data_IF_412783439100
#
_entry.id   IF_412783439100
#
_cell.length_a   1.000
_cell.length_b   1.000
_cell.length_c   1.000
_cell.angle_alpha   90.00
_cell.angle_beta   90.00
_cell.angle_gamma   90.00
#
_symmetry.space_group_name_H-M   'P 1'
#
loop_
_entity.id
_entity.type
_entity.pdbx_description
1 polymer ?
#
# COMPACT_ATOMS: atom_id res chain seq x y z
N UNK A 1 -54.12 -6.80 66.15
CA UNK A 1 -52.89 -7.37 65.33
C UNK A 1 -52.59 -7.05 63.85
N UNK A 2 -51.43 -6.05 64.03
CA UNK A 2 -51.15 -5.34 62.72
C UNK A 2 -49.78 -5.76 62.40
N UNK A 3 -49.60 -6.59 61.51
CA UNK A 3 -48.06 -7.10 60.99
C UNK A 3 -48.03 -5.68 60.18
N UNK A 4 -46.76 -5.06 60.41
CA UNK A 4 -45.83 -4.12 59.37
C UNK A 4 -45.20 -4.65 58.35
N UNK A 5 -45.36 -4.79 56.85
CA UNK A 5 -44.14 -5.40 56.14
C UNK A 5 -43.05 -3.98 56.11
N UNK A 6 -41.80 -4.44 56.31
CA UNK A 6 -40.53 -3.23 56.05
C UNK A 6 -40.32 -4.11 54.52
N UNK A 7 -40.35 -2.88 53.67
CA UNK A 7 -39.97 -2.79 52.19
C UNK A 7 -38.11 -2.61 52.53
N UNK A 8 -37.52 -3.08 52.15
CA UNK A 8 -35.94 -3.38 52.04
C UNK A 8 -35.90 -2.53 50.56
N UNK A 9 -35.41 -1.68 50.14
CA UNK A 9 -35.47 -0.55 49.01
C UNK A 9 -33.42 -0.83 48.85
N UNK A 10 -33.10 -1.61 47.85
CA UNK A 10 -31.48 -2.30 47.50
C UNK A 10 -31.41 -1.14 46.35
N UNK A 11 -30.60 -0.14 47.09
CA UNK A 11 -29.83 0.61 46.34
C UNK A 11 -28.98 -0.26 45.33
N UNK A 12 -28.79 -0.60 44.43
CA UNK A 12 -28.08 -0.73 43.25
C UNK A 12 -27.25 0.65 42.76
N UNK A 13 -26.41 0.19 43.17
CA UNK A 13 -24.56 1.61 42.91
C UNK A 13 -24.26 1.03 42.00
N UNK A 14 -25.09 1.72 40.50
CA UNK A 14 -24.38 1.20 38.89
C UNK A 14 -23.11 1.63 39.55
N UNK A 15 -21.88 1.69 39.66
CA UNK A 15 -20.72 2.54 39.57
C UNK A 15 -20.44 2.37 37.66
N UNK A 16 -20.58 3.71 37.26
CA UNK A 16 -20.35 4.15 36.29
C UNK A 16 -18.70 4.35 36.38
N UNK A 17 -18.37 3.10 35.42
CA UNK A 17 -16.68 2.99 35.38
C UNK A 17 -16.18 3.89 34.08
N UNK A 18 -15.86 5.57 34.82
CA UNK A 18 -15.74 6.28 33.90
C UNK A 18 -14.30 5.83 33.27
N UNK A 19 -14.74 5.85 31.67
CA UNK A 19 -13.46 5.42 30.93
C UNK A 19 -12.30 5.91 31.43
N UNK A 20 -11.11 5.80 31.49
CA UNK A 20 -10.01 6.55 31.59
C UNK A 20 -9.46 7.38 30.69
N UNK A 21 -9.60 8.61 30.15
CA UNK A 21 -8.70 9.13 28.75
C UNK A 21 -7.55 8.46 28.79
N UNK A 22 -7.30 8.33 27.75
CA UNK A 22 -5.53 7.63 27.29
C UNK A 22 -4.66 8.85 27.48
N UNK A 23 -3.25 9.05 28.09
CA UNK A 23 -2.39 9.59 27.62
C UNK A 23 -2.33 9.65 26.78
N UNK A 24 -1.52 11.06 25.98
CA UNK A 24 -1.44 11.49 24.33
C UNK A 24 -0.24 10.72 24.28
N UNK A 25 0.05 10.39 22.96
CA UNK A 25 1.33 9.65 22.54
C UNK A 25 2.15 11.21 23.00
N UNK A 26 3.55 11.13 22.81
CA UNK A 26 4.77 12.05 22.56
C UNK A 26 4.31 13.58 21.77
N UNK A 27 4.24 12.67 20.65
CA UNK A 27 3.95 13.57 19.11
C UNK A 27 2.79 12.46 18.78
N UNK A 28 1.68 13.68 18.06
CA UNK A 28 1.24 13.09 17.38
C UNK A 28 0.99 12.79 15.68
N UNK A 29 0.01 11.48 15.07
CA UNK A 29 0.70 11.19 14.08
C UNK A 29 0.72 12.30 12.90
N UNK A 30 -0.19 13.65 13.04
CA UNK A 30 0.03 14.56 12.25
C UNK A 30 2.27 15.70 13.02
N UNK A 31 2.28 15.44 13.64
CA UNK A 31 3.78 15.90 13.75
C UNK A 31 4.22 15.65 13.50
N UNK A 32 4.83 13.75 13.34
CA UNK A 32 5.15 12.68 13.15
C UNK A 32 5.25 12.66 11.55
N UNK A 33 4.11 12.92 10.66
CA UNK A 33 3.70 12.96 9.23
C UNK A 33 4.69 13.77 8.76
N UNK A 34 4.27 15.34 9.57
CA UNK A 34 4.70 17.29 9.03
C UNK A 34 6.56 16.94 8.42
N UNK A 35 7.34 15.71 10.10
CA UNK A 35 8.70 15.61 9.93
C UNK A 35 9.01 14.87 9.12
N UNK A 36 8.25 13.23 8.74
CA UNK A 36 8.54 12.19 7.87
C UNK A 36 8.58 12.84 6.34
N UNK A 37 7.77 13.62 5.81
CA UNK A 37 7.37 13.90 4.42
C UNK A 37 8.42 15.14 4.14
N UNK A 38 9.65 15.76 4.94
CA UNK A 38 10.42 16.58 4.61
C UNK A 38 12.01 15.78 4.58
N UNK A 39 11.78 14.83 4.83
CA UNK A 39 12.82 13.14 4.69
C UNK A 39 12.68 12.81 3.04
N UNK A 40 13.72 13.54 2.19
CA UNK A 40 13.37 12.63 0.70
C UNK A 40 13.92 11.09 0.85
N UNK A 41 13.26 10.12 0.12
CA UNK A 41 12.81 9.23 0.22
C UNK A 41 12.64 8.64 -1.19
N UNK A 42 12.53 9.42 -2.04
CA UNK A 42 12.51 8.57 -3.32
C UNK A 42 12.77 7.45 -4.09
N UNK A 43 12.54 6.69 -4.19
CA UNK A 43 13.31 5.05 -5.23
C UNK A 43 13.59 5.73 -6.31
N UNK A 44 14.37 4.62 -6.72
CA UNK A 44 14.41 4.93 -8.53
C UNK A 44 14.40 3.24 -8.74
N UNK A 45 13.60 3.38 -10.21
CA UNK A 45 14.05 2.06 -11.41
C UNK A 45 15.00 1.57 -11.52
N UNK A 46 14.79 0.47 -11.89
CA UNK A 46 16.42 -0.12 -12.70
C UNK A 46 17.38 -0.34 -12.21
N UNK A 47 17.38 -0.42 -10.32
CA UNK A 47 18.50 -0.26 -9.49
C UNK A 47 19.19 -1.91 -8.89
N UNK A 48 19.97 -2.09 -9.06
CA UNK A 48 20.35 -3.20 -8.96
C UNK A 48 21.14 -3.54 -6.77
N UNK A 49 20.38 -2.18 -6.53
CA UNK A 49 20.90 -2.29 -4.87
C UNK A 49 19.38 -2.37 -4.18
N UNK A 50 19.38 -2.46 -3.34
CA UNK A 50 17.92 -2.43 -1.99
C UNK A 50 18.85 -1.60 -1.01
N UNK A 51 18.41 -0.91 -0.53
CA UNK A 51 17.43 -0.16 -1.36
C UNK A 51 18.03 0.95 -2.49
N UNK A 52 17.04 0.89 -3.15
CA UNK A 52 17.08 1.29 -4.64
C UNK A 52 18.06 2.82 -4.81
N UNK A 53 17.49 3.91 -4.06
CA UNK A 53 18.42 5.08 -3.56
C UNK A 53 19.12 4.66 -1.79
N UNK A 54 19.80 5.11 -1.95
CA UNK A 54 20.60 5.15 -0.05
C UNK A 54 19.81 6.56 0.68
N UNK A 55 19.43 6.96 0.04
CA UNK A 55 18.34 8.28 0.84
C UNK A 55 17.53 8.23 1.35
N UNK A 56 16.64 6.75 1.27
CA UNK A 56 15.83 6.11 2.30
C UNK A 56 16.36 5.28 3.74
N UNK A 57 17.46 5.63 3.69
CA UNK A 57 18.14 5.41 4.88
C UNK A 57 17.57 5.87 6.12
N UNK A 58 18.21 7.73 5.58
CA UNK A 58 17.97 8.47 6.69
C UNK A 58 16.86 8.62 7.18
N UNK A 59 15.58 7.91 6.76
CA UNK A 59 14.20 7.96 7.29
C UNK A 59 14.43 6.45 8.24
N UNK A 60 15.10 5.33 7.83
CA UNK A 60 15.47 3.89 8.08
C UNK A 60 15.95 4.03 9.55
N UNK A 61 16.91 4.84 9.63
CA UNK A 61 17.81 5.13 11.02
C UNK A 61 17.41 6.18 11.98
N UNK A 62 16.16 7.31 11.68
CA UNK A 62 15.59 7.92 12.29
C UNK A 62 14.61 7.26 12.97
N UNK A 63 13.83 6.38 12.22
CA UNK A 63 12.73 5.53 12.95
C UNK A 63 13.10 4.01 13.38
N UNK A 64 14.38 3.71 13.24
CA UNK A 64 14.81 3.00 14.24
C UNK A 64 15.15 3.84 15.60
N UNK A 65 15.90 4.85 15.40
CA UNK A 65 15.97 5.70 16.85
C UNK A 65 14.96 5.97 17.62
N UNK A 66 14.21 6.76 17.13
CA UNK A 66 12.79 6.76 17.39
C UNK A 66 12.16 5.75 18.38
N UNK A 67 12.12 4.10 17.74
CA UNK A 67 11.69 3.51 18.48
C UNK A 67 12.41 2.72 19.56
N UNK A 68 13.60 3.29 19.84
CA UNK A 68 14.05 3.05 21.26
C UNK A 68 14.00 4.06 21.53
N UNK A 69 13.92 4.99 21.76
CA UNK A 69 13.14 5.95 22.12
C UNK A 69 12.04 6.14 23.00
N UNK A 70 11.23 5.58 22.12
CA UNK A 70 9.36 5.21 22.29
C UNK A 70 10.12 3.69 23.48
N UNK A 71 10.77 3.30 23.20
CA UNK A 71 10.87 1.84 24.79
C UNK A 71 10.99 0.40 23.99
N UNK A 72 10.72 0.37 22.57
CA UNK A 72 10.52 -0.68 21.56
C UNK A 72 11.58 -1.53 21.63
N UNK A 73 11.18 -3.01 21.78
CA UNK A 73 12.28 -3.64 21.69
C UNK A 73 12.89 -4.52 20.52
N UNK A 74 14.15 -5.36 20.57
CA UNK A 74 15.07 -5.89 19.10
C UNK A 74 15.09 -4.40 18.07
N UNK A 75 15.03 -3.59 18.41
CA UNK A 75 14.90 -2.64 16.96
C UNK A 75 16.48 -2.76 16.52
N UNK A 76 16.00 -3.15 15.58
CA UNK A 76 17.24 -3.03 14.07
C UNK A 76 17.32 -2.48 12.52
N UNK A 77 17.76 -2.45 12.18
CA UNK A 77 18.33 -1.98 10.55
C UNK A 77 18.52 -3.41 9.74
N UNK A 78 17.91 -3.52 8.92
CA UNK A 78 18.79 -4.78 8.31
C UNK A 78 19.68 -4.60 7.33
N UNK A 79 20.46 -5.08 6.28
CA UNK A 79 21.48 -4.36 5.23
C UNK A 79 20.72 -4.24 4.18
N UNK A 80 19.57 -3.84 3.98
CA UNK A 80 18.64 -4.15 3.38
C UNK A 80 17.82 -2.41 3.58
N UNK A 81 17.69 -2.31 4.47
CA UNK A 81 17.18 -1.25 5.21
C UNK A 81 16.12 -1.59 5.72
N UNK A 82 15.49 -2.37 5.73
CA UNK A 82 14.14 -3.12 6.34
C UNK A 82 14.68 -2.59 8.04
N UNK A 83 13.69 -1.50 8.23
CA UNK A 83 13.48 -1.63 9.90
C UNK A 83 13.06 -2.20 10.50
N UNK A 84 13.20 -3.08 11.69
CA UNK A 84 12.43 -4.00 12.52
C UNK A 84 12.22 -3.52 14.32
N UNK A 85 10.87 -3.86 14.62
CA UNK A 85 10.78 -3.52 16.17
C UNK A 85 10.00 -4.73 16.50
N UNK A 86 10.07 -4.90 18.26
CA UNK A 86 8.96 -5.40 18.84
C UNK A 86 8.57 -4.93 20.03
N UNK A 87 6.84 -4.51 20.08
CA UNK A 87 6.40 -3.98 21.07
C UNK A 87 5.92 -4.97 22.06
N UNK A 88 6.56 -5.64 23.57
CA UNK A 88 5.94 -6.53 24.29
C UNK A 88 4.55 -6.67 24.80
N UNK A 89 3.89 -7.50 24.47
CA UNK A 89 2.61 -7.54 25.04
C UNK A 89 2.32 -7.45 26.43
N UNK A 90 1.44 -6.49 27.05
CA UNK A 90 1.09 -6.49 28.57
C UNK A 90 -0.12 -7.42 29.31
N UNK A 91 -0.52 -8.30 28.48
CA UNK A 91 -1.28 -9.19 29.09
C UNK A 91 -0.62 -10.55 30.63
N UNK A 92 -1.17 -11.02 31.18
CA UNK A 92 -0.88 -12.00 31.93
C UNK A 92 -0.31 -13.05 31.09
N UNK A 93 -0.92 -13.64 30.59
CA UNK A 93 -1.05 -14.79 29.62
C UNK A 93 -0.57 -14.38 28.16
N UNK A 94 0.59 -13.58 27.11
CA UNK A 94 0.36 -13.17 25.82
C UNK A 94 0.34 -14.58 25.18
N UNK A 95 0.31 -15.54 25.63
CA UNK A 95 1.22 -17.06 24.60
C UNK A 95 -0.47 -17.22 23.95
N UNK A 96 -1.70 -16.57 24.25
CA UNK A 96 -2.49 -17.11 23.74
C UNK A 96 -3.05 -15.94 22.37
N UNK A 97 -2.43 -14.93 23.06
CA UNK A 97 -2.75 -13.80 21.58
C UNK A 97 -1.64 -14.09 20.01
N UNK A 98 -1.94 -14.00 19.51
CA UNK A 98 -1.16 -14.20 18.19
C UNK A 98 -0.14 -13.05 18.18
N UNK A 99 0.62 -13.00 17.64
CA UNK A 99 1.80 -11.85 17.22
C UNK A 99 1.56 -11.26 16.28
N UNK A 100 0.95 -9.88 16.14
CA UNK A 100 0.49 -9.27 15.14
C UNK A 100 1.55 -8.26 14.64
N UNK A 101 1.83 -8.55 13.21
CA UNK A 101 2.32 -7.50 12.31
C UNK A 101 2.13 -6.07 11.53
N UNK A 102 2.61 -4.88 12.07
CA UNK A 102 2.33 -3.70 11.12
C UNK A 102 3.19 -3.39 10.05
N UNK A 103 2.67 -2.59 9.19
CA UNK A 103 4.31 -2.56 8.16
C UNK A 103 3.52 -1.29 7.68
N UNK A 104 5.14 -0.57 6.84
CA UNK A 104 4.79 0.55 6.12
C UNK A 104 5.64 0.81 5.58
N UNK A 105 6.00 1.41 4.02
CA UNK A 105 7.04 1.44 3.20
C UNK A 105 7.24 3.02 3.62
N UNK A 106 8.71 3.06 3.48
CA UNK A 106 9.58 3.87 3.30
C UNK A 106 9.50 5.02 2.34
N UNK A 107 9.81 4.62 1.25
CA UNK A 107 9.86 5.28 0.06
C UNK A 107 8.97 6.22 -0.21
N UNK A 108 9.05 6.91 -1.37
CA UNK A 108 8.21 7.58 -2.28
C UNK A 108 8.77 7.63 -3.77
N UNK A 109 7.20 7.23 -4.16
CA UNK A 109 6.76 6.99 -6.35
C UNK A 109 7.92 8.15 -6.52
N UNK A 110 9.15 7.07 -7.93
CA UNK A 110 9.68 8.24 -8.79
C UNK A 110 9.00 9.18 -9.51
N UNK A 111 7.90 8.94 -9.85
CA UNK A 111 6.76 9.03 -10.83
C UNK A 111 6.80 11.09 -10.50
N UNK A 112 7.00 11.28 -9.44
CA UNK A 112 6.81 13.01 -8.73
C UNK A 112 7.91 13.18 -8.10
N UNK A 113 8.76 14.15 -8.40
CA UNK A 113 9.69 14.65 -7.16
C UNK A 113 9.34 14.80 -5.58
N UNK A 114 10.06 13.78 -4.92
CA UNK A 114 9.56 13.96 -3.37
C UNK A 114 10.62 14.78 -2.51
N UNK A 115 11.82 15.63 -2.93
CA UNK A 115 12.58 16.28 -2.51
C UNK A 115 12.06 18.12 -2.09
N UNK A 116 12.87 18.19 -1.01
CA UNK A 116 12.07 19.30 -0.28
C UNK A 116 10.23 19.39 -0.56
N UNK A 117 9.79 19.30 0.32
CA UNK A 117 8.03 18.99 0.45
C UNK A 117 7.59 20.60 0.90
N UNK A 118 7.43 20.86 0.72
CA UNK A 118 6.91 22.06 1.25
C UNK A 118 5.46 21.92 1.68
N UNK A 119 4.96 21.74 2.73
CA UNK A 119 3.71 21.37 3.37
C UNK A 119 2.98 22.63 3.67
N UNK A 120 1.77 21.86 2.74
CA UNK A 120 0.58 23.47 3.30
C UNK A 120 -0.72 22.48 4.44
N UNK A 121 -0.90 23.62 5.26
CA UNK A 121 -2.31 23.05 5.94
C UNK A 121 -2.91 24.14 5.86
N UNK A 122 -4.10 23.23 5.09
CA UNK A 122 -5.40 24.33 4.97
C UNK A 122 -6.83 24.32 6.22
N UNK A 123 -5.99 24.81 7.04
CA UNK A 123 -6.98 24.57 8.27
C UNK A 123 -8.67 24.79 8.40
N UNK A 124 -9.33 24.04 8.68
CA UNK A 124 -10.94 24.20 9.16
C UNK A 124 -11.49 24.02 7.65
N UNK A 125 -11.00 23.37 6.66
CA UNK A 125 -11.41 23.61 5.48
C UNK A 125 -12.72 23.07 5.49
N UNK A 126 -13.33 24.48 4.64
CA UNK A 126 -14.38 25.17 4.23
C UNK A 126 -15.51 24.32 2.98
N UNK A 127 -14.40 23.57 2.30
CA UNK A 127 -15.16 23.14 0.97
C UNK A 127 -14.84 23.56 0.02
N UNK A 128 -14.74 23.94 -1.55
CA UNK A 128 -14.16 23.81 -2.56
C UNK A 128 -13.20 23.22 -3.03
N UNK A 129 -12.56 23.79 -4.06
CA UNK A 129 -11.43 23.41 -5.14
C UNK A 129 -10.14 24.08 -3.72
N UNK A 130 -9.04 23.13 -4.04
CA UNK A 130 -7.86 23.80 -3.15
C UNK A 130 -6.78 23.97 -4.22
N UNK A 131 -6.43 25.41 -4.78
CA UNK A 131 -5.51 25.50 -5.40
C UNK A 131 -3.79 25.28 -4.80
N UNK A 132 -2.74 24.73 -5.30
CA UNK A 132 -1.70 24.49 -4.65
C UNK A 132 -0.71 25.82 -4.71
N UNK A 133 -0.23 26.76 -3.99
CA UNK A 133 0.12 28.24 -4.16
C UNK A 133 1.35 28.25 -4.97
N UNK A 134 1.93 27.32 -5.05
CA UNK A 134 3.39 27.52 -6.18
C UNK A 134 3.26 26.81 -7.38
N UNK A 135 2.19 26.22 -7.77
CA UNK A 135 1.29 25.55 -8.81
C UNK A 135 0.09 26.06 -9.28
N UNK A 136 -0.65 27.37 -9.55
CA UNK A 136 -1.78 27.36 -9.77
C UNK A 136 -2.49 26.59 -11.10
N UNK A 137 -1.55 25.91 -11.66
CA UNK A 137 -2.80 24.93 -12.52
C UNK A 137 -2.73 23.72 -11.68
N UNK A 138 -2.34 23.55 -10.25
CA UNK A 138 -2.17 22.28 -9.55
C UNK A 138 -3.79 22.54 -9.12
N UNK A 139 -4.60 21.70 -9.35
CA UNK A 139 -5.61 21.89 -7.94
C UNK A 139 -6.58 20.96 -8.49
N UNK A 140 -6.84 20.50 -6.72
CA UNK A 140 -7.11 19.79 -5.91
C UNK A 140 -9.38 19.67 -6.44
N UNK A 141 -9.86 19.09 -7.15
CA UNK A 141 -11.11 19.52 -7.51
C UNK A 141 -11.89 18.84 -6.97
N UNK A 142 -13.05 19.08 -5.85
CA UNK A 142 -14.01 18.52 -5.58
C UNK A 142 -14.81 17.21 -6.10
N UNK A 143 -14.48 17.90 -7.79
CA UNK A 143 -14.78 17.20 -8.90
C UNK A 143 -14.48 15.26 -9.05
N UNK A 144 -13.00 15.45 -9.16
CA UNK A 144 -11.90 14.68 -9.31
C UNK A 144 -11.75 14.04 -8.04
N UNK A 145 -11.60 14.51 -6.58
CA UNK A 145 -11.60 13.86 -5.46
C UNK A 145 -13.38 14.31 -4.50
N UNK A 146 -14.17 13.59 -4.78
CA UNK A 146 -15.26 14.17 -4.02
C UNK A 146 -15.04 13.46 -2.52
N UNK A 147 -13.58 12.99 -2.24
CA UNK A 147 -14.03 12.62 -0.69
C UNK A 147 -13.89 14.22 0.18
N UNK A 148 -12.84 14.97 -0.60
CA UNK A 148 -13.15 16.26 0.09
C UNK A 148 -14.81 17.37 0.52
N UNK A 149 -15.45 16.55 0.31
CA UNK A 149 -16.93 16.81 0.93
C UNK A 149 -17.05 16.43 2.49
N UNK A 150 -16.48 14.95 2.71
CA UNK A 150 -16.45 14.49 4.18
C UNK A 150 -15.14 15.04 4.86
N UNK A 151 -14.38 16.19 4.51
CA UNK A 151 -13.53 16.05 5.20
C UNK A 151 -13.72 17.99 5.63
N UNK A 152 -15.47 18.73 5.26
CA UNK A 152 -15.22 19.57 5.85
C UNK A 152 -15.14 20.02 7.20
N UNK A 153 -14.52 20.88 7.44
CA UNK A 153 -13.98 21.11 9.09
C UNK A 153 -12.95 20.19 9.31
N UNK A 154 -12.24 19.65 9.06
CA UNK A 154 -10.91 19.28 8.72
C UNK A 154 -9.92 20.07 8.62
N UNK A 155 -9.04 19.46 8.74
CA UNK A 155 -7.37 20.57 8.67
C UNK A 155 -6.66 19.21 7.03
N UNK A 156 -6.74 19.85 6.12
CA UNK A 156 -6.25 19.30 4.58
C UNK A 156 -5.03 19.57 4.74
N UNK A 157 -3.89 18.77 4.24
CA UNK A 157 -2.23 18.66 4.48
C UNK A 157 -2.16 18.20 2.75
N UNK A 158 -1.64 19.24 1.94
CA UNK A 158 -1.06 19.44 0.98
C UNK A 158 0.22 19.30 0.46
N UNK A 159 0.86 18.67 -0.10
CA UNK A 159 2.76 19.96 -0.84
C UNK A 159 1.72 21.00 -1.51
N UNK A 160 3.43 22.27 -1.58
CA UNK A 160 2.49 23.66 -2.54
C UNK A 160 2.38 23.48 -4.11
N UNK A 161 2.48 22.16 -4.32
CA UNK A 161 2.40 22.00 -5.98
C UNK A 161 3.52 21.73 -6.96
N UNK A 162 4.65 21.94 -6.33
CA UNK A 162 6.06 21.68 -6.90
C UNK A 162 6.50 19.77 -6.57
N UNK A 163 6.04 19.52 -5.33
CA UNK A 163 6.42 18.13 -5.72
C UNK A 163 5.06 17.39 -5.04
N UNK A 164 5.37 15.82 -5.17
CA UNK A 164 4.36 15.12 -4.14
C UNK A 164 4.58 15.39 -2.50
N UNK A 165 3.23 14.94 -1.60
CA UNK A 165 3.57 15.05 -0.05
C UNK A 165 4.10 14.08 0.43
N UNK A 166 4.23 12.85 -0.49
CA UNK A 166 4.47 11.59 0.68
C UNK A 166 3.87 11.15 1.75
N UNK A 167 2.83 10.89 1.26
CA UNK A 167 1.47 10.81 2.03
C UNK A 167 1.62 9.20 1.93
N UNK A 168 1.38 8.67 0.74
CA UNK A 168 2.63 7.30 0.32
C UNK A 168 3.21 7.28 0.64
N UNK A 169 4.19 6.61 1.56
CA UNK A 169 3.18 5.65 2.94
C UNK A 169 3.69 6.65 4.28
N UNK A 170 4.07 7.30 4.33
CA UNK A 170 4.73 8.21 5.70
C UNK A 170 3.95 8.57 6.10
N UNK A 171 2.65 8.52 6.05
CA UNK A 171 1.23 8.95 6.53
C UNK A 171 1.07 7.37 7.67
N UNK A 172 1.04 5.87 6.82
CA UNK A 172 0.99 4.84 7.74
C UNK A 172 2.35 4.67 8.60
N UNK A 173 3.44 5.18 8.06
CA UNK A 173 4.55 4.78 9.18
C UNK A 173 3.84 5.99 10.54
N UNK A 174 3.59 7.23 10.39
CA UNK A 174 2.91 8.07 11.36
C UNK A 174 2.12 7.17 12.49
N UNK A 175 1.25 6.99 11.81
CA UNK A 175 0.39 5.80 12.20
C UNK A 175 0.84 5.07 13.25
N UNK A 176 1.58 4.52 12.65
CA UNK A 176 2.01 3.00 13.33
C UNK A 176 3.24 3.67 14.57
N UNK A 177 4.15 4.65 14.36
CA UNK A 177 5.08 5.17 15.06
C UNK A 177 3.83 6.09 16.91
N UNK A 178 2.99 6.41 15.96
CA UNK A 178 1.81 7.31 17.38
C UNK A 178 1.31 6.16 17.77
N UNK A 179 0.76 5.29 17.33
CA UNK A 179 -0.02 3.36 17.73
C UNK A 179 1.22 3.22 19.06
N UNK A 180 2.66 2.78 18.51
CA UNK A 180 3.39 2.23 19.54
C UNK A 180 3.57 3.49 20.86
N UNK A 181 3.88 4.79 20.42
CA UNK A 181 3.97 5.39 21.86
C UNK A 181 2.64 5.75 22.35
N UNK A 182 1.65 5.29 21.48
CA UNK A 182 0.38 5.33 22.71
C UNK A 182 0.17 4.57 23.69
N UNK A 183 0.27 3.00 22.79
CA UNK A 183 0.73 1.84 24.22
C UNK A 183 1.44 2.17 24.83
N UNK A 184 2.64 2.51 24.70
CA UNK A 184 3.68 2.80 26.01
C UNK A 184 3.89 3.48 26.60
N UNK A 185 2.95 4.82 26.19
CA UNK A 185 2.37 5.70 27.63
C UNK A 185 0.67 5.28 28.46
N UNK A 186 0.00 3.99 28.01
CA UNK A 186 -0.67 3.32 28.64
C UNK A 186 -0.76 2.14 28.75
N UNK A 187 0.17 1.06 29.29
CA UNK A 187 0.12 0.15 29.89
C UNK A 187 -1.03 -0.83 30.16
N UNK A 188 -2.40 0.41 30.76
CA UNK A 188 -3.62 -0.41 30.95
C UNK A 188 -4.32 -0.61 29.98
N UNK A 189 -3.69 -0.28 28.66
CA UNK A 189 -4.46 -0.90 27.46
C UNK A 189 -3.68 -2.26 26.63
N UNK A 190 -4.61 -3.14 26.89
CA UNK A 190 -4.33 -4.57 26.89
C UNK A 190 -4.17 -5.07 25.44
N UNK A 191 -2.70 -5.91 25.10
CA UNK A 191 -2.63 -6.07 24.18
C UNK A 191 -1.46 -7.28 24.09
N UNK A 192 -1.67 -8.46 22.64
CA UNK A 192 -0.45 -9.01 22.57
C UNK A 192 0.50 -8.31 22.53
N UNK A 193 1.65 -8.93 21.79
CA UNK A 193 2.91 -8.65 21.18
C UNK A 193 3.23 -8.08 19.86
N UNK A 194 3.38 -7.12 19.62
CA UNK A 194 3.38 -6.36 18.32
C UNK A 194 4.68 -6.29 17.54
N UNK A 195 4.90 -6.73 16.08
CA UNK A 195 6.05 -6.64 15.69
C UNK A 195 5.53 -5.14 14.40
N UNK A 196 6.99 -4.78 14.32
CA UNK A 196 6.19 -3.35 13.57
C UNK A 196 7.87 -3.62 12.13
N UNK A 197 7.46 -2.89 11.20
CA UNK A 197 8.26 -2.90 10.54
C UNK A 197 8.37 -1.74 9.61
N UNK A 198 9.49 -1.69 8.64
CA UNK A 198 9.33 -0.05 8.23
C UNK A 198 10.48 -0.68 6.38
N UNK A 199 9.85 -0.98 5.27
CA UNK A 199 10.09 -1.68 4.56
C UNK A 199 11.00 -0.51 2.74
N UNK A 200 11.85 -0.45 2.33
CA UNK A 200 12.31 0.31 1.28
C UNK A 200 11.71 -0.31 -0.36
N UNK A 201 11.44 0.52 -0.91
CA UNK A 201 11.36 0.14 -2.40
C UNK A 201 10.32 -0.72 -2.60
N UNK A 202 9.08 -0.25 -2.13
CA UNK A 202 7.82 -0.82 -2.37
C UNK A 202 7.56 -0.04 -3.97
N UNK A 203 7.60 0.82 -3.87
CA UNK A 203 7.07 1.42 -5.18
C UNK A 203 7.60 1.24 -6.56
N UNK A 204 9.16 0.61 -6.38
CA UNK A 204 9.74 0.05 -7.52
C UNK A 204 9.56 -1.10 -7.16
N UNK A 205 9.57 -2.28 -6.77
CA UNK A 205 9.45 -3.38 -6.46
C UNK A 205 10.56 -3.80 -6.04
N UNK A 206 11.07 -4.85 -5.16
CA UNK A 206 11.93 -5.84 -4.83
C UNK A 206 12.41 -5.17 -3.23
N UNK A 207 11.89 -4.45 -2.29
CA UNK A 207 12.43 -4.41 -0.91
C UNK A 207 12.06 -5.43 -0.28
N UNK A 208 11.23 -5.88 -0.58
CA UNK A 208 9.87 -6.98 0.10
C UNK A 208 10.77 -8.43 0.30
N UNK A 209 10.85 -8.66 -1.59
CA UNK A 209 11.78 -9.95 -1.48
C UNK A 209 13.03 -10.01 0.03
N UNK A 210 13.60 -9.34 0.60
CA UNK A 210 14.44 -8.93 1.64
C UNK A 210 14.08 -9.31 2.61
N UNK A 211 12.73 -9.37 2.93
CA UNK A 211 11.96 -9.28 4.03
C UNK A 211 12.20 -10.55 5.05
N UNK A 212 12.70 -10.46 6.50
CA UNK A 212 12.83 -11.36 7.28
C UNK A 212 11.60 -11.98 7.93
N UNK A 213 10.70 -12.71 7.00
CA UNK A 213 9.26 -13.24 7.42
C UNK A 213 9.68 -13.87 9.27
N UNK A 214 10.77 -14.84 8.82
CA UNK A 214 11.08 -15.59 10.51
C UNK A 214 11.66 -14.63 11.12
N UNK A 215 11.98 -13.73 11.50
CA UNK A 215 12.61 -12.99 12.39
C UNK A 215 12.06 -11.83 12.47
N UNK A 216 10.64 -11.80 11.46
CA UNK A 216 9.98 -10.31 12.48
C UNK A 216 8.58 -11.35 13.04
N UNK A 217 8.70 -12.56 12.84
CA UNK A 217 7.68 -13.28 14.11
C UNK A 217 6.57 -13.08 14.56
N UNK A 218 5.47 -12.23 13.60
CA UNK A 218 4.71 -12.31 13.35
C UNK A 218 3.72 -13.50 13.28
N UNK A 219 2.75 -13.91 13.48
CA UNK A 219 1.58 -14.78 12.53
C UNK A 219 0.77 -13.94 11.84
N UNK A 220 0.19 -12.96 11.94
CA UNK A 220 -0.56 -11.94 10.51
C UNK A 220 0.39 -10.79 10.78
N UNK A 221 0.04 -10.21 9.50
CA UNK A 221 0.10 -8.86 9.63
C UNK A 221 -0.69 -7.61 9.04
N UNK A 222 -0.54 -6.45 8.86
CA UNK A 222 -1.40 -5.48 8.46
C UNK A 222 -0.21 -4.16 7.33
N UNK A 223 -0.60 -4.54 6.36
CA UNK A 223 0.16 -3.01 5.55
C UNK A 223 -0.95 -1.58 5.89
N UNK A 224 -0.33 -0.67 6.18
CA UNK A 224 -1.20 0.38 6.72
C UNK A 224 -0.15 1.38 5.53
N UNK A 225 -1.10 1.26 4.28
CA UNK A 225 -0.43 1.71 2.76
C UNK A 225 -2.00 2.13 1.85
N UNK A 226 -3.36 2.06 2.60
CA UNK A 226 -4.12 2.11 1.52
C UNK A 226 -4.62 3.67 1.70
N UNK A 227 -5.46 3.76 0.85
CA UNK A 227 -5.79 5.17 0.08
C UNK A 227 -6.72 5.65 1.40
N UNK A 228 -8.10 6.12 0.80
CA UNK A 228 -9.47 7.03 1.46
C UNK A 228 -9.93 5.83 2.74
N UNK A 229 -9.92 7.16 3.53
CA UNK A 229 -10.37 6.77 5.04
C UNK A 229 -11.48 5.52 5.57
N UNK A 230 -11.27 4.43 5.42
CA UNK A 230 -12.43 3.15 5.68
C UNK A 230 -12.07 2.32 4.50
N UNK A 231 -10.97 2.32 3.83
CA UNK A 231 -10.24 1.23 2.98
C UNK A 231 -9.95 0.24 3.19
N UNK A 232 -10.40 -1.12 3.15
CA UNK A 232 -10.23 -2.37 4.24
C UNK A 232 -9.46 -3.06 2.87
N UNK A 233 -8.22 -3.40 2.25
CA UNK A 233 -7.87 -4.47 1.08
C UNK A 233 -7.89 -5.68 1.37
N UNK A 234 -8.52 -6.78 0.89
CA UNK A 234 -8.03 -8.51 1.01
C UNK A 234 -7.79 -9.02 -0.40
N UNK A 235 -7.75 -8.20 -1.23
CA UNK A 235 -7.53 -8.95 -2.77
C UNK A 235 -6.84 -7.95 -3.75
N UNK A 236 -5.99 -8.69 -4.52
CA UNK A 236 -5.26 -7.66 -5.32
C UNK A 236 -5.65 -8.19 -7.08
N UNK A 237 -4.88 -7.59 -7.67
CA UNK A 237 -4.49 -8.15 -9.02
C UNK A 237 -3.39 -9.70 -8.78
N UNK A 238 -3.98 -10.33 -9.47
CA UNK A 238 -2.66 -11.17 -10.16
C UNK A 238 -2.22 -10.88 -11.01
N UNK A 239 -0.80 -11.41 -12.00
CA UNK A 239 -0.29 -10.63 -12.80
C UNK A 239 1.06 -10.93 -13.54
N UNK A 240 1.05 -11.06 -14.80
CA UNK A 240 2.30 -11.58 -15.56
C UNK A 240 2.74 -10.45 -16.40
N UNK A 241 3.91 -10.63 -16.62
CA UNK A 241 4.35 -10.03 -17.46
C UNK A 241 5.37 -10.91 -18.58
N UNK A 242 4.54 -10.54 -20.01
CA UNK A 242 5.01 -10.99 -21.11
C UNK A 242 6.21 -9.79 -22.07
N UNK A 243 7.58 -10.60 -22.45
CA UNK A 243 7.82 -10.12 -23.48
C UNK A 243 8.10 -11.11 -24.61
N UNK A 244 7.70 -9.99 -26.15
CA UNK A 244 7.53 -10.61 -27.36
C UNK A 244 8.42 -9.79 -28.00
N UNK A 245 9.04 -10.60 -28.57
CA UNK A 245 10.72 -10.48 -29.49
C UNK A 245 10.40 -11.29 -31.12
N UNK A 246 11.05 -9.83 -31.69
CA UNK A 246 10.98 -10.21 -33.15
C UNK A 246 12.20 -9.95 -33.25
N UNK A 247 12.88 -11.47 -34.33
CA UNK A 247 14.34 -11.57 -34.94
C UNK A 247 14.22 -11.49 -36.57
N UNK A 248 14.83 -10.30 -36.80
CA UNK A 248 15.13 -10.05 -38.16
C UNK A 248 16.51 -10.55 -38.92
N UNK A 249 17.05 -9.87 -39.89
CA UNK A 249 18.12 -9.63 -40.25
C UNK A 249 18.62 -8.21 -41.04
N UNK A 250 19.45 -7.71 -40.37
CA UNK A 250 20.23 -6.15 -40.57
C UNK A 250 21.44 -6.91 -41.55
N UNK A 251 20.97 -5.36 -42.59
CA UNK A 251 21.95 -5.41 -43.47
C UNK A 251 22.21 -3.89 -44.33
N UNK A 252 23.11 -3.83 -45.16
CA UNK A 252 23.22 -2.55 -45.45
C UNK A 252 21.76 -2.12 -46.44
N UNK A 253 21.49 -0.90 -46.30
CA UNK A 253 19.96 -0.43 -46.97
C UNK A 253 20.32 0.07 -48.14
N UNK A 254 21.23 -0.04 -48.63
CA UNK A 254 21.49 0.21 -50.07
C UNK A 254 21.55 -1.38 -50.93
N UNK A 255 21.59 -2.09 -50.28
CA UNK A 255 21.93 -3.70 -50.53
C UNK A 255 20.69 -4.59 -50.27
N UNK A 256 20.00 -3.75 -49.65
CA UNK A 256 18.95 -5.10 -48.69
C UNK A 256 18.07 -5.68 -49.99
N UNK A 257 17.19 -5.77 -50.53
CA UNK A 257 16.67 -6.41 -51.50
C UNK A 257 16.55 -7.78 -51.65
N UNK A 258 15.70 -8.74 -51.10
CA UNK A 258 15.69 -10.52 -50.53
C UNK A 258 16.76 -10.39 -50.01
N UNK A 259 17.00 -9.65 -48.64
CA UNK A 259 18.12 -9.64 -47.55
C UNK A 259 17.94 -9.42 -46.62
N UNK A 260 17.44 -8.44 -46.30
CA UNK A 260 17.16 -8.14 -45.32
C UNK A 260 15.76 -8.14 -45.14
N UNK A 261 15.69 -8.64 -43.45
CA UNK A 261 14.33 -9.10 -42.72
C UNK A 261 14.24 -7.86 -41.64
N UNK A 262 13.47 -7.00 -41.97
CA UNK A 262 12.98 -5.83 -40.95
C UNK A 262 12.01 -6.56 -39.95
N UNK A 263 12.76 -6.59 -38.47
CA UNK A 263 11.69 -6.47 -37.59
C UNK A 263 10.60 -5.54 -37.20
N UNK A 264 10.70 -4.61 -37.49
CA UNK A 264 10.05 -3.24 -36.77
C UNK A 264 8.71 -3.74 -37.75
N UNK A 265 8.68 -3.91 -38.97
CA UNK A 265 7.05 -4.09 -39.39
C UNK A 265 6.26 -5.26 -39.19
N UNK A 266 6.93 -6.30 -38.43
CA UNK A 266 6.52 -7.25 -37.48
C UNK A 266 6.17 -6.81 -36.05
N UNK A 267 7.14 -6.18 -35.45
CA UNK A 267 6.64 -5.52 -34.03
C UNK A 267 5.34 -4.20 -34.61
N UNK A 268 5.25 -3.65 -35.46
CA UNK A 268 4.27 -2.67 -35.77
C UNK A 268 2.24 -3.36 -35.87
N UNK A 269 2.76 -4.43 -36.92
CA UNK A 269 1.57 -5.40 -36.97
C UNK A 269 1.20 -6.27 -35.64
N UNK A 270 1.71 -6.65 -34.77
CA UNK A 270 1.49 -6.95 -33.20
C UNK A 270 0.95 -5.98 -32.88
N UNK A 271 1.63 -4.71 -32.56
CA UNK A 271 0.64 -3.79 -32.14
C UNK A 271 -0.33 -3.43 -32.26
N UNK A 272 -0.46 -3.10 -33.29
CA UNK A 272 -1.96 -2.68 -34.62
C UNK A 272 -3.13 -4.10 -33.91
N UNK A 273 -3.02 -5.09 -33.35
CA UNK A 273 -4.07 -6.18 -33.11
C UNK A 273 -4.38 -5.94 -31.95
N UNK A 274 -3.74 -5.12 -30.97
CA UNK A 274 -4.16 -5.30 -29.36
C UNK A 274 -5.83 -4.91 -29.38
N UNK A 275 -6.63 -5.67 -29.10
CA UNK A 275 -7.94 -5.03 -28.77
C UNK A 275 -8.10 -3.66 -27.67
N UNK A 276 -9.30 -2.75 -27.70
CA UNK A 276 -8.81 -1.37 -27.77
C UNK A 276 -9.77 -1.62 -26.58
N UNK A 277 -10.82 -2.16 -25.95
CA UNK A 277 -11.57 -2.53 -25.00
C UNK A 277 -11.00 -3.44 -23.76
N UNK A 278 -10.21 -3.63 -23.85
CA UNK A 278 -8.87 -4.20 -22.66
C UNK A 278 -7.90 -3.52 -22.26
N UNK A 279 -7.44 -2.14 -22.95
CA UNK A 279 -6.39 -1.28 -22.21
C UNK A 279 -6.68 -1.09 -20.96
N UNK A 280 -5.35 -0.30 -19.64
CA UNK A 280 -5.84 0.52 -19.18
C UNK A 280 -6.25 1.35 -19.00
N UNK A 281 -6.80 2.52 -20.46
CA UNK A 281 -7.28 3.63 -20.84
C UNK A 281 -8.75 2.97 -20.61
N UNK A 282 -8.81 1.91 -20.93
CA UNK A 282 -10.82 1.33 -21.33
C UNK A 282 -11.47 0.80 -20.76
N UNK A 283 -10.22 0.32 -19.27
CA UNK A 283 -10.89 -0.42 -18.30
C UNK A 283 -10.58 0.27 -16.84
N UNK A 284 -11.88 -0.07 -15.72
CA UNK A 284 -11.98 0.29 -14.96
C UNK A 284 -12.43 -1.09 -13.57
N UNK A 285 -12.54 -0.64 -12.52
CA UNK A 285 -13.18 -1.26 -11.40
C UNK A 285 -12.92 -2.84 -11.53
N UNK A 286 -13.09 -3.95 -11.50
CA UNK A 286 -12.59 -5.08 -11.66
C UNK A 286 -12.37 -6.01 -13.25
N UNK A 287 -12.22 -4.62 -14.07
CA UNK A 287 -11.83 -5.26 -15.48
C UNK A 287 -10.58 -5.24 -15.14
N UNK A 288 -9.68 -6.61 -15.88
CA UNK A 288 -8.31 -6.58 -16.16
C UNK A 288 -7.92 -6.12 -17.00
N UNK A 289 -6.65 -5.66 -17.67
CA UNK A 289 -5.96 -5.42 -18.81
C UNK A 289 -4.93 -6.14 -19.51
N UNK A 290 -4.54 -5.89 -20.61
CA UNK A 290 -2.90 -5.81 -21.19
C UNK A 290 -2.60 -4.44 -21.62
N UNK A 291 -1.28 -4.11 -20.99
CA UNK A 291 -0.88 -2.90 -21.22
C UNK A 291 0.96 -3.17 -21.98
N UNK A 292 0.91 -2.90 -23.60
CA UNK A 292 2.09 -2.81 -24.16
C UNK A 292 2.11 -1.46 -23.76
N UNK A 293 3.77 -1.20 -23.03
CA UNK A 293 4.13 -0.23 -21.69
C UNK A 293 5.53 0.46 -22.38
N UNK A 294 6.46 -0.96 -23.14
CA UNK A 294 8.13 -0.99 -23.10
C UNK A 294 8.68 -1.42 -24.55
N UNK A 295 9.21 -0.69 -25.37
CA UNK A 295 9.88 -2.15 -26.01
C UNK A 295 10.88 -1.33 -26.62
N UNK A 296 11.88 -2.15 -27.53
CA UNK A 296 12.66 -1.62 -28.21
C UNK A 296 12.26 -1.81 -29.97
N UNK A 297 12.98 -1.14 -30.85
CA UNK A 297 12.39 -0.59 -31.94
C UNK A 297 14.11 -1.11 -32.66
N UNK A 298 14.19 -1.88 -33.38
CA UNK A 298 15.44 -2.11 -34.25
C UNK A 298 15.07 -3.14 -35.31
N UNK A 299 15.72 -2.95 -36.53
CA UNK A 299 16.00 -3.86 -37.64
C UNK A 299 15.90 -5.35 -37.41
N UNK A 300 17.24 -5.84 -36.75
CA UNK A 300 17.91 -7.38 -36.58
C UNK A 300 17.37 -7.88 -35.17
N UNK A 301 16.81 -6.92 -34.33
CA UNK A 301 15.94 -7.12 -32.99
C UNK A 301 15.21 -6.33 -32.41
N UNK A 302 13.49 -6.18 -32.62
CA UNK A 302 12.67 -5.37 -31.98
C UNK A 302 12.38 -6.37 -30.62
N UNK A 303 11.53 -6.05 -29.80
CA UNK A 303 10.84 -6.27 -28.53
C UNK A 303 10.10 -5.73 -28.00
N UNK A 304 8.78 -6.20 -27.34
CA UNK A 304 7.97 -5.27 -26.40
C UNK A 304 7.01 -6.12 -25.41
N UNK A 305 7.68 -5.23 -24.11
CA UNK A 305 7.23 -5.82 -23.02
C UNK A 305 5.74 -5.51 -22.65
N UNK A 306 5.04 -6.23 -21.99
CA UNK A 306 3.41 -6.51 -21.75
C UNK A 306 2.72 -6.79 -20.88
N UNK A 307 2.43 -5.74 -19.87
CA UNK A 307 1.64 -5.69 -18.20
C UNK A 307 0.36 -6.87 -18.53
N UNK A 308 0.20 -7.75 -18.28
CA UNK A 308 -1.40 -8.29 -18.31
C UNK A 308 -1.66 -8.49 -16.44
N UNK A 309 -2.79 -7.92 -16.24
CA UNK A 309 -3.30 -7.76 -14.73
C UNK A 309 -4.63 -8.39 -14.96
N UNK A 310 -4.90 -9.43 -14.07
CA UNK A 310 -6.52 -9.89 -13.69
C UNK A 310 -6.44 -10.20 -12.35
N UNK A 311 -7.94 -9.59 -11.67
CA UNK A 311 -8.16 -10.59 -10.32
C UNK A 311 -8.62 -11.85 -10.44
N UNK A 312 -9.02 -12.81 -11.83
CA UNK A 312 -8.95 -13.86 -11.96
C UNK A 312 -8.05 -14.32 -12.80
N UNK A 313 -7.44 -15.98 -11.90
CA UNK A 313 -6.81 -16.79 -12.80
C UNK A 313 -6.90 -17.10 -14.45
N UNK A 314 -8.38 -17.28 -14.54
CA UNK A 314 -8.81 -17.80 -15.97
C UNK A 314 -9.00 -16.56 -16.73
N UNK A 315 -9.22 -15.22 -16.31
CA UNK A 315 -9.08 -14.06 -16.62
C UNK A 315 -7.71 -13.38 -17.52
N UNK A 316 -6.81 -13.89 -16.69
CA UNK A 316 -4.97 -13.84 -16.73
C UNK A 316 -4.48 -14.89 -17.93
N UNK A 317 -5.54 -16.25 -18.28
CA UNK A 317 -5.14 -17.28 -18.73
C UNK A 317 -5.78 -16.87 -19.99
N UNK A 318 -6.70 -16.31 -20.43
CA UNK A 318 -7.47 -15.82 -21.42
C UNK A 318 -6.61 -14.77 -22.19
N UNK A 319 -6.46 -13.62 -21.49
CA UNK A 319 -5.07 -12.65 -22.02
C UNK A 319 -3.96 -12.91 -22.44
N UNK A 320 -3.03 -14.34 -21.84
CA UNK A 320 -1.91 -15.08 -22.39
C UNK A 320 -2.60 -15.62 -23.14
N UNK A 321 -3.46 -16.26 -23.92
CA UNK A 321 -3.95 -17.21 -25.02
C UNK A 321 -3.98 -16.10 -26.16
N UNK A 322 -4.58 -14.83 -25.72
CA UNK A 322 -4.63 -13.86 -27.01
C UNK A 322 -3.42 -13.47 -27.35
N UNK A 323 -2.44 -13.14 -26.20
CA UNK A 323 -1.11 -12.36 -27.07
C UNK A 323 -0.49 -13.94 -27.42
N UNK A 324 -0.55 -14.80 -27.62
CA UNK A 324 0.34 -15.86 -28.10
C UNK A 324 -1.05 -16.28 -29.34
N UNK A 325 -1.90 -15.93 -29.55
CA UNK A 325 -2.43 -16.12 -30.51
C UNK A 325 -2.25 -15.00 -31.41
N UNK A 326 -2.15 -13.77 -30.99
CA UNK A 326 -1.27 -12.64 -31.92
C UNK A 326 -0.02 -13.11 -32.18
N UNK A 327 1.10 -13.49 -31.86
CA UNK A 327 1.98 -14.23 -31.88
C UNK A 327 1.98 -14.83 -33.29
N UNK A 328 1.16 -15.67 -33.21
CA UNK A 328 1.37 -16.78 -34.13
C UNK A 328 0.59 -16.33 -35.79
N UNK A 329 -0.53 -15.09 -35.36
CA UNK A 329 -0.80 -14.86 -36.53
C UNK A 329 0.29 -13.39 -37.27
N UNK A 330 1.20 -13.29 -36.32
CA UNK A 330 2.22 -12.52 -36.83
C UNK A 330 3.48 -12.89 -37.74
N UNK A 331 3.58 -14.14 -36.89
CA UNK A 331 4.44 -15.60 -37.39
C UNK A 331 4.08 -15.47 -38.54
N UNK A 332 2.84 -16.07 -39.01
CA UNK A 332 2.06 -16.39 -40.22
C UNK A 332 2.12 -15.34 -41.29
N UNK A 333 1.99 -13.92 -41.19
CA UNK A 333 2.00 -12.77 -41.69
C UNK A 333 3.59 -12.29 -42.29
N UNK A 334 4.80 -12.63 -41.53
CA UNK A 334 5.96 -12.32 -41.45
C UNK A 334 6.76 -13.85 -41.37
N UNK A 335 7.14 -14.61 -42.04
CA UNK A 335 7.42 -16.06 -41.74
C UNK A 335 8.73 -16.04 -41.74
N UNK A 336 9.39 -14.71 -42.34
CA UNK A 336 10.56 -14.67 -42.36
C UNK A 336 11.71 -13.85 -40.78
N UNK A 337 10.64 -13.43 -40.48
CA UNK A 337 11.02 -12.84 -39.10
C UNK A 337 11.02 -13.88 -38.14
N UNK A 338 11.32 -14.16 -37.11
CA UNK A 338 11.28 -15.55 -35.70
C UNK A 338 10.73 -14.37 -34.99
N UNK A 339 9.52 -14.78 -34.46
CA UNK A 339 8.59 -14.23 -33.52
C UNK A 339 8.49 -15.50 -31.80
N UNK A 340 8.66 -14.86 -31.13
CA UNK A 340 8.72 -15.38 -29.62
C UNK A 340 8.10 -14.56 -28.38
N UNK A 341 7.49 -15.61 -27.71
CA UNK A 341 6.75 -14.90 -26.44
C UNK A 341 7.46 -15.78 -25.16
N UNK A 342 7.80 -14.49 -23.98
CA UNK A 342 8.47 -15.05 -22.97
C UNK A 342 6.82 -14.88 -21.79
N UNK A 343 6.47 -15.69 -20.79
CA UNK A 343 5.39 -14.84 -19.80
C UNK A 343 6.07 -15.63 -18.73
N UNK A 344 6.11 -14.66 -18.06
CA UNK A 344 6.61 -14.84 -16.38
C UNK A 344 5.12 -14.12 -15.24
N UNK A 345 4.84 -14.78 -14.70
CA UNK A 345 4.18 -14.95 -13.26
C UNK A 345 5.05 -14.19 -12.18
N UNK A 346 4.07 -12.56 -11.60
CA UNK A 346 4.78 -11.18 -11.17
C UNK A 346 4.47 -11.35 -9.65
N UNK A 347 3.57 -11.60 -9.41
CA UNK A 347 2.77 -12.26 -8.38
C UNK A 347 1.21 -12.32 -8.68
N UNK A 348 0.44 -12.63 -7.23
CA UNK A 348 -0.93 -13.19 -7.20
C UNK A 348 -1.79 -12.28 -6.04
N UNK A 349 -2.72 -12.70 -6.62
CA UNK A 349 -4.31 -11.83 -5.90
C UNK A 349 -4.25 -12.84 -4.47
N UNK A 350 -4.09 -11.94 -3.39
CA UNK A 350 -3.75 -12.23 -2.09
C UNK A 350 -4.53 -12.82 -1.42
N UNK A 351 -6.41 -12.51 -2.03
CA UNK A 351 -7.14 -13.45 -1.73
C UNK A 351 -7.20 -14.96 -1.44
N UNK A 352 -6.51 -15.36 -2.17
CA UNK A 352 -6.41 -16.61 -3.06
C UNK A 352 -5.55 -17.26 -1.33
N UNK A 353 -4.96 -16.66 -0.55
CA UNK A 353 -4.50 -17.50 0.49
C UNK A 353 -5.73 -16.67 1.46
N UNK A 354 -5.83 -15.17 1.47
CA UNK A 354 -6.36 -14.58 2.89
C UNK A 354 -8.00 -14.84 3.15
N UNK A 355 -8.94 -15.75 1.72
CA UNK A 355 -9.84 -16.28 1.97
C UNK A 355 -10.31 -17.17 3.11
N UNK A 356 -8.83 -17.65 3.94
CA UNK A 356 -8.53 -18.94 4.78
C UNK A 356 -8.32 -18.34 5.98
N UNK A 357 -8.09 -16.59 6.51
CA UNK A 357 -8.15 -16.04 7.29
C UNK A 357 -9.21 -15.04 7.33
N UNK A 358 -10.54 -15.31 7.63
CA UNK A 358 -11.20 -14.29 7.46
C UNK A 358 -11.76 -13.10 8.53
N UNK A 359 -11.21 -13.62 9.80
CA UNK A 359 -10.67 -13.11 10.85
C UNK A 359 -9.82 -11.87 10.55
N UNK A 360 -9.27 -11.69 9.67
CA UNK A 360 -8.06 -10.43 9.61
C UNK A 360 -9.13 -9.47 9.39
N UNK A 361 -9.56 -10.15 8.62
CA UNK A 361 -10.66 -8.86 7.57
C UNK A 361 -11.74 -7.92 8.66
N UNK A 362 -12.35 -9.11 8.79
CA UNK A 362 -13.52 -8.84 10.68
C UNK A 362 -13.00 -8.02 11.35
N UNK A 363 -11.77 -8.06 11.76
CA UNK A 363 -11.28 -7.02 12.86
C UNK A 363 -10.84 -5.94 12.49
N UNK A 364 -10.31 -5.82 11.40
CA UNK A 364 -10.10 -4.64 10.36
C UNK A 364 -11.57 -3.74 10.34
N UNK A 365 -12.46 -3.83 10.08
CA UNK A 365 -13.80 -4.30 9.68
C UNK A 365 -14.37 -3.38 11.01
N UNK A 366 -14.51 -4.21 12.09
CA UNK A 366 -14.66 -4.02 13.73
C UNK A 366 -13.98 -2.99 14.29
N UNK A 367 -12.75 -2.70 13.98
CA UNK A 367 -11.26 -1.81 14.42
C UNK A 367 -11.74 -0.59 14.01
N UNK A 368 -12.23 -0.37 12.44
CA UNK A 368 -12.68 0.75 12.01
C UNK A 368 -14.05 1.75 12.57
N UNK A 369 -14.98 0.37 12.57
CA UNK A 369 -16.11 1.13 13.28
C UNK A 369 -15.96 1.59 14.49
N UNK A 370 -15.03 1.15 15.54
CA UNK A 370 -14.81 1.24 16.76
C UNK A 370 -13.97 2.98 16.52
N UNK A 371 -13.25 3.19 15.72
CA UNK A 371 -13.04 4.46 15.70
C UNK A 371 -13.76 5.30 14.83
N UNK A 372 -15.06 5.35 14.85
CA UNK A 372 -16.30 5.88 13.88
C UNK A 372 -15.81 6.15 12.65
N UNK A 373 -15.27 5.25 11.51
CA UNK A 373 -14.86 5.02 10.39
C UNK A 373 -16.15 4.37 9.70
N UNK A 374 -16.69 5.02 8.46
CA UNK A 374 -17.08 3.50 8.11
C UNK A 374 -16.77 2.65 6.71
N UNK A 375 -16.17 1.76 6.86
CA UNK A 375 -15.23 0.49 6.59
C UNK A 375 -15.49 -0.08 5.25
N UNK A 376 -14.83 -0.04 4.36
CA UNK A 376 -15.12 -0.80 2.65
C UNK A 376 -14.57 -1.31 2.50
N UNK A 377 -14.52 -2.58 1.65
CA UNK A 377 -14.35 -3.42 1.14
C UNK A 377 -13.49 -2.77 -0.71
N UNK A 378 -11.81 -2.68 -0.64
CA UNK A 378 -11.39 -2.29 -1.75
C UNK A 378 -10.96 -3.43 -2.55
N UNK A 379 -10.75 -3.89 -3.72
CA UNK A 379 -9.93 -5.34 -4.39
C UNK A 379 -8.58 -3.88 -5.25
N UNK A 380 -7.86 -3.66 -4.69
CA UNK A 380 -6.70 -3.44 -5.25
C UNK A 380 -6.18 -3.69 -6.68
N UNK A 381 -5.93 -2.37 -7.46
CA UNK A 381 -5.60 -2.95 -9.05
C UNK A 381 -4.04 -2.44 -9.11
N UNK A 382 -3.87 -3.32 -8.12
CA UNK A 382 -2.03 -3.63 -8.27
C UNK A 382 -1.46 -4.55 -7.08
N UNK A 383 -0.08 -4.32 -7.11
CA UNK A 383 0.39 -5.01 -5.79
C UNK A 383 0.51 -4.88 -4.65
N UNK A 384 0.78 -5.40 -3.66
CA UNK A 384 1.36 -4.27 -2.27
C UNK A 384 2.52 -5.39 -1.95
N UNK A 385 3.16 -4.47 -0.37
CA UNK A 385 4.09 -5.42 0.23
C UNK A 385 3.58 -6.56 0.65
N UNK A 386 2.10 -6.38 1.35
CA UNK A 386 1.12 -6.96 2.25
C UNK A 386 0.65 -8.17 0.98
N UNK A 387 0.53 -8.17 -0.36
CA UNK A 387 0.36 -9.36 -1.42
C UNK A 387 1.44 -10.43 -1.37
N UNK A 388 2.70 -10.19 -1.77
CA UNK A 388 4.30 -10.94 -1.78
C UNK A 388 4.48 -11.75 -0.15
N UNK A 389 3.77 -10.71 0.93
CA UNK A 389 4.34 -11.33 2.26
C UNK A 389 3.16 -12.45 2.89
N UNK A 390 1.89 -12.21 1.94
CA UNK A 390 0.95 -13.44 2.08
C UNK A 390 1.16 -14.54 1.57
N UNK A 391 1.88 -14.54 0.46
CA UNK A 391 2.40 -15.98 -0.35
C UNK A 391 4.16 -16.05 0.27
N UNK A 392 4.54 -15.75 1.00
CA UNK A 392 5.53 -15.95 2.01
C UNK A 392 5.15 -16.48 3.10
N UNK A 393 3.87 -16.35 3.38
CA UNK A 393 3.62 -17.29 4.57
C UNK A 393 2.89 -16.12 6.06
N UNK A 394 3.00 -14.92 5.28
CA UNK A 394 2.73 -14.00 6.32
C UNK A 394 1.04 -13.29 5.74
N UNK A 395 -0.09 -13.85 6.32
CA UNK A 395 -1.07 -13.66 5.61
C UNK A 395 -0.98 -12.17 6.16
N UNK A 396 -0.80 -11.07 4.76
CA UNK A 396 -1.12 -9.66 5.17
C UNK A 396 -1.85 -8.82 4.52
N UNK A 397 -3.62 -8.24 5.18
CA UNK A 397 -4.60 -7.42 4.10
C UNK A 397 -3.82 -6.00 4.52
N UNK A 398 -4.55 -4.84 3.92
CA UNK A 398 -4.33 -3.60 3.68
C UNK A 398 -5.46 -2.61 4.13
N UNK A 399 -4.65 -1.52 5.09
CA UNK A 399 -5.25 -1.03 6.14
C UNK A 399 -4.95 0.65 5.46
N UNK A 400 -6.21 1.63 5.34
CA UNK A 400 -6.24 2.84 4.60
C UNK A 400 -5.52 3.56 5.48
N UNK A 401 -5.00 4.67 5.55
CA UNK A 401 -4.01 5.67 5.56
C UNK A 401 -4.73 6.91 5.75
N UNK A 402 -5.82 7.47 5.29
CA UNK A 402 -6.60 8.55 4.70
C UNK A 402 -6.35 9.37 3.72
N UNK A 403 -5.06 9.15 3.32
CA UNK A 403 -4.51 9.31 2.15
C UNK A 403 -5.34 9.81 0.69
N UNK A 404 -4.70 10.44 0.01
CA UNK A 404 -5.48 10.56 -1.42
C UNK A 404 -5.04 11.19 -2.62
N UNK A 405 -5.02 10.27 -3.67
CA UNK A 405 -4.18 11.07 -5.03
C UNK A 405 -2.77 11.05 -4.88
N UNK A 406 -2.52 10.01 -4.14
CA UNK A 406 -1.38 9.17 -4.89
C UNK A 406 -0.23 9.84 -6.13
N UNK A 407 0.89 9.32 -5.42
CA UNK A 407 1.68 9.63 -7.00
C UNK A 407 1.99 10.37 -7.84
N UNK A 408 1.17 11.54 -6.97
CA UNK A 408 1.07 12.77 -7.43
C UNK A 408 1.25 14.12 -6.76
N UNK A 409 1.17 15.30 -7.71
CA UNK A 409 1.49 16.86 -7.09
C UNK A 409 0.09 17.39 -6.32
N UNK A 410 -1.08 16.60 -6.51
CA UNK A 410 -2.37 16.69 -6.13
C UNK A 410 -2.44 15.51 -4.64
N UNK A 411 -1.86 15.17 -3.97
CA UNK A 411 -1.24 14.04 -3.27
C UNK A 411 -2.13 14.92 -1.72
N UNK A 412 -2.87 14.78 -1.20
CA UNK A 412 -3.55 15.30 0.31
C UNK A 412 -3.80 13.88 1.18
N UNK A 413 -3.75 14.44 2.56
CA UNK A 413 -4.18 13.61 3.69
C UNK A 413 -4.84 14.57 4.23
N UNK A 414 -5.47 14.33 5.71
CA UNK A 414 -6.06 15.41 6.52
C UNK A 414 -5.71 14.77 7.91
N UNK A 415 -5.83 15.88 8.74
CA UNK A 415 -5.59 16.06 10.43
C UNK A 415 -6.66 14.12 10.71
N UNK A 416 -8.04 14.69 10.38
CA UNK A 416 -8.77 13.38 11.06
C UNK A 416 -8.60 11.63 10.58
N UNK A 417 -8.04 12.33 8.77
CA UNK A 417 -7.53 11.09 8.42
C UNK A 417 -6.53 10.41 9.35
N UNK A 418 -5.23 10.55 9.54
CA UNK A 418 -4.45 10.31 10.70
C UNK A 418 -4.55 10.09 11.75
N UNK A 419 -5.54 10.74 12.67
CA UNK A 419 -6.17 10.15 14.05
C UNK A 419 -7.45 8.87 13.89
N UNK A 420 -8.39 8.59 12.80
CA UNK A 420 -8.67 7.67 12.53
C UNK A 420 -7.91 6.75 12.77
N UNK A 421 -7.66 6.72 11.40
CA UNK A 421 -6.29 5.64 11.32
C UNK A 421 -5.07 5.50 12.58
N UNK A 422 -4.90 6.00 13.07
CA UNK A 422 -3.96 5.76 13.76
C UNK A 422 -5.06 5.09 15.56
N UNK A 423 -6.12 5.74 15.63
CA UNK A 423 -7.15 4.94 16.57
C UNK A 423 -7.93 3.40 15.97
N UNK A 424 -7.91 3.05 14.57
CA UNK A 424 -7.89 2.05 14.02
C UNK A 424 -7.08 1.08 14.52
N UNK A 425 -5.90 1.57 14.44
CA UNK A 425 -4.99 0.42 15.24
C UNK A 425 -4.77 -0.04 16.42
N UNK A 426 -5.22 0.87 16.51
CA UNK A 426 -4.91 0.74 18.42
C UNK A 426 -6.52 0.08 18.86
N UNK A 427 -7.76 0.08 18.31
CA UNK A 427 -8.52 -0.57 18.59
C UNK A 427 -8.20 -2.26 17.75
N UNK A 428 -7.61 -2.60 16.61
CA UNK A 428 -7.12 -3.37 16.36
C UNK A 428 -6.91 -4.37 16.98
N UNK A 429 -5.55 -4.13 17.82
CA UNK A 429 -4.49 -4.39 18.44
C UNK A 429 -5.52 -5.33 20.06
N UNK A 430 -6.13 -4.41 19.90
CA UNK A 430 -7.18 -4.62 21.53
C UNK A 430 -8.07 -5.93 20.89
N UNK A 431 -8.57 -5.59 20.10
CA UNK A 431 -9.61 -6.36 19.01
C UNK A 431 -8.86 -8.13 19.44
N UNK A 432 -7.95 -7.63 18.93
CA UNK A 432 -7.03 -9.25 19.13
C UNK A 432 -6.76 -9.87 20.40
N UNK A 433 -6.90 -9.06 21.63
CA UNK A 433 -6.54 -9.23 23.09
C UNK A 433 -7.81 -9.64 23.37
N UNK A 434 -8.83 -8.83 23.09
CA UNK A 434 -10.32 -9.40 23.81
C UNK A 434 -10.80 -10.22 23.51
N UNK A 435 -10.87 -10.85 21.89
CA UNK A 435 -11.22 -12.05 21.67
C UNK A 435 -9.94 -13.79 22.11
N UNK A 436 -8.78 -13.25 22.05
CA UNK A 436 -7.73 -14.35 22.60
C UNK A 436 -8.09 -14.52 23.97
N UNK A 437 -8.90 -13.65 24.97
CA UNK A 437 -9.50 -13.75 26.27
C UNK A 437 -10.97 -14.22 26.40
N UNK A 438 -11.80 -14.64 25.23
CA UNK A 438 -12.77 -14.98 25.33
C UNK A 438 -13.89 -13.92 25.46
N UNK A 439 -13.58 -12.76 25.16
CA UNK A 439 -15.00 -11.45 25.20
C UNK A 439 -14.92 -11.40 23.98
#
# INVERSE_FOLDING_TARGET
>A
MKSVCALILGLLVVGSATAQSLKPPKETALDRFLRYVKIDTQSAEDQNTIPSTRKQLNLANLLAKELKEIGAQNVRVSEFGIVYATLPGNLPDNSRVPVIGFISHMDTSPAVSGENVSVIIHKNYQGGDIVLPKDPTQVITVAKSPVLKELIGDDIITADGTTLLGSDDKSGIAEIMTMVDTLMQNPQVKHGTIAVAFTPDEEVSGGIDKFDVEGFGAKFAYTVDGESLGEIANETWSARLATVTFLGKSTHPGTAKGVMVNSVYALGDYLSRFPHDILPETTEGRVGFVHPYTGVVDTEKSSVKILLRDFEISGLDAKEKLLRDMVAQTQAKFPDVKVSIEIKETYKNMKEVLKNYPELTDNAIEAAKRAGVKPYMLAVRGGTDGSNLTFRGLPTPNLFTGGTNFHGKLEFNSRGGLEKSTQTLLNLVQIFAEKANGN
#
